data_IF_399764410607
#
_entry.id   IF_399764410607
#
_cell.length_a   1.000
_cell.length_b   1.000
_cell.length_c   1.000
_cell.angle_alpha   90.00
_cell.angle_beta   90.00
_cell.angle_gamma   90.00
#
_symmetry.space_group_name_H-M   'P 1'
#
loop_
_entity.id
_entity.type
_entity.pdbx_description
1 polymer ?
#
# COMPACT_ATOMS: atom_id res chain seq x y z
N UNK A 1 -21.06 -44.29 23.32
CA UNK A 1 -20.90 -43.64 24.85
C UNK A 1 -19.09 -43.28 24.65
N UNK A 2 -18.72 -42.20 24.66
CA UNK A 2 -17.64 -42.21 24.34
C UNK A 2 -16.55 -42.20 25.84
N UNK A 3 -15.47 -43.46 26.07
CA UNK A 3 -15.49 -43.24 27.36
C UNK A 3 -14.38 -42.36 28.08
N UNK A 4 -14.06 -42.34 29.10
CA UNK A 4 -13.83 -41.10 29.62
C UNK A 4 -11.86 -40.71 29.34
N UNK A 5 -11.39 -41.86 29.04
CA UNK A 5 -10.05 -42.51 28.41
C UNK A 5 -9.96 -41.59 26.96
N UNK A 6 -11.21 -42.09 25.84
CA UNK A 6 -11.44 -41.42 24.98
C UNK A 6 -11.78 -39.63 24.60
N UNK A 7 -12.51 -39.51 26.01
CA UNK A 7 -12.90 -38.22 25.94
C UNK A 7 -11.45 -37.27 26.56
N UNK A 8 -10.51 -37.57 27.04
CA UNK A 8 -9.47 -36.94 27.86
C UNK A 8 -8.47 -37.22 26.34
N UNK A 9 -8.18 -37.86 25.91
CA UNK A 9 -7.40 -38.32 24.39
C UNK A 9 -8.14 -37.31 23.43
N UNK A 10 -9.06 -36.93 23.24
CA UNK A 10 -10.04 -36.04 22.11
C UNK A 10 -9.78 -34.54 23.06
N UNK A 11 -9.84 -34.55 23.69
CA UNK A 11 -9.51 -33.21 24.75
C UNK A 11 -7.92 -33.16 24.66
N UNK A 12 -7.24 -33.69 24.87
CA UNK A 12 -5.66 -33.29 24.61
C UNK A 12 -5.22 -33.44 23.23
N UNK A 13 -5.92 -33.86 22.54
CA UNK A 13 -5.51 -34.16 20.61
C UNK A 13 -6.42 -32.47 20.33
N UNK A 14 -7.36 -32.11 20.89
CA UNK A 14 -8.20 -31.06 20.91
C UNK A 14 -7.01 -29.93 21.51
N UNK A 15 -6.71 -30.12 22.28
CA UNK A 15 -5.91 -29.06 23.03
C UNK A 15 -4.41 -28.77 22.85
N UNK A 16 -3.74 -29.87 22.02
CA UNK A 16 -2.77 -29.54 21.11
C UNK A 16 -2.90 -28.86 19.72
N UNK A 17 -3.90 -29.30 18.98
CA UNK A 17 -5.18 -28.37 18.45
C UNK A 17 -4.98 -26.96 18.65
N UNK A 18 -5.46 -26.72 19.99
CA UNK A 18 -5.99 -25.37 20.15
C UNK A 18 -4.85 -25.01 21.07
N UNK A 19 -3.19 -25.18 20.80
CA UNK A 19 -2.28 -24.30 20.97
C UNK A 19 -2.53 -22.72 20.40
N UNK A 20 -3.33 -22.13 20.76
CA UNK A 20 -3.10 -20.73 20.04
C UNK A 20 -2.06 -20.28 19.46
N UNK A 21 -2.07 -20.63 18.43
CA UNK A 21 -0.74 -20.74 17.91
C UNK A 21 -0.56 -19.02 18.48
N UNK A 22 1.08 -18.94 19.15
CA UNK A 22 1.49 -18.02 19.77
C UNK A 22 1.31 -17.02 18.06
N UNK A 23 1.44 -16.18 18.15
CA UNK A 23 1.37 -15.27 16.73
C UNK A 23 2.63 -14.82 15.71
N UNK A 24 2.77 -14.98 14.97
CA UNK A 24 3.93 -15.09 14.41
C UNK A 24 4.79 -13.92 14.43
N UNK A 25 6.72 -14.05 15.03
CA UNK A 25 6.98 -12.52 14.68
C UNK A 25 7.15 -12.04 13.44
N UNK A 26 8.00 -11.12 13.42
CA UNK A 26 8.27 -10.26 12.22
C UNK A 26 9.51 -10.85 11.38
N UNK A 27 10.06 -11.57 11.97
CA UNK A 27 10.99 -12.45 11.64
C UNK A 27 10.34 -13.65 10.89
N UNK A 28 9.48 -14.52 11.00
CA UNK A 28 9.17 -15.44 10.96
C UNK A 28 8.18 -15.29 9.49
N UNK A 29 7.12 -14.07 10.09
CA UNK A 29 6.60 -13.97 8.78
C UNK A 29 7.09 -13.29 7.53
N UNK A 30 8.68 -12.80 7.69
CA UNK A 30 9.54 -12.62 6.79
C UNK A 30 9.67 -13.47 5.99
N UNK A 31 10.26 -14.35 6.85
CA UNK A 31 10.51 -15.84 6.18
C UNK A 31 9.74 -16.56 5.32
N UNK A 32 8.40 -16.39 6.16
CA UNK A 32 7.77 -16.85 5.20
C UNK A 32 6.99 -16.21 4.15
N UNK A 33 7.02 -14.97 4.06
CA UNK A 33 6.74 -14.10 2.80
C UNK A 33 7.99 -14.41 1.34
N UNK A 34 9.23 -14.44 1.96
CA UNK A 34 9.86 -14.65 1.17
C UNK A 34 9.63 -16.34 0.32
N UNK A 35 9.21 -17.17 1.13
CA UNK A 35 8.74 -18.91 0.16
C UNK A 35 7.50 -18.63 -0.60
N UNK A 36 6.51 -17.49 -0.29
CA UNK A 36 5.43 -17.44 -0.91
C UNK A 36 6.01 -16.55 -2.10
N UNK A 37 6.96 -15.52 -1.90
CA UNK A 37 7.09 -14.70 -3.13
C UNK A 37 8.30 -15.63 -4.08
N UNK A 38 8.58 -16.62 -3.72
CA UNK A 38 9.16 -17.70 -4.60
C UNK A 38 8.56 -18.47 -5.32
N UNK A 39 7.43 -18.87 -4.73
CA UNK A 39 6.36 -19.76 -5.13
C UNK A 39 5.87 -18.98 -6.25
N UNK A 40 5.43 -17.88 -6.36
CA UNK A 40 4.92 -16.62 -7.02
C UNK A 40 5.68 -16.83 -8.10
N UNK A 41 7.49 -16.15 -8.05
CA UNK A 41 8.21 -16.64 -9.14
C UNK A 41 8.27 -17.46 -9.75
N UNK A 42 8.17 -19.00 -9.07
CA UNK A 42 8.46 -20.13 -10.04
C UNK A 42 7.39 -20.02 -11.34
N UNK A 43 6.36 -19.40 -10.87
CA UNK A 43 5.14 -19.18 -12.13
C UNK A 43 5.35 -18.23 -12.57
N UNK A 44 5.53 -17.11 -12.27
CA UNK A 44 5.68 -15.64 -13.00
C UNK A 44 7.22 -15.38 -13.11
N UNK A 45 7.39 -14.83 -14.46
CA UNK A 45 8.55 -14.59 -14.72
C UNK A 45 8.87 -13.14 -14.16
N UNK A 46 10.16 -12.55 -14.09
CA UNK A 46 10.25 -11.56 -13.51
C UNK A 46 10.89 -10.36 -14.69
N UNK A 47 10.24 -8.58 -14.81
CA UNK A 47 9.65 -8.34 -16.07
C UNK A 47 11.19 -7.31 -15.81
N UNK A 48 11.50 -7.92 -17.22
CA UNK A 48 13.50 -6.98 -17.49
C UNK A 48 13.13 -5.93 -17.69
N UNK A 49 12.68 -4.88 -16.95
CA UNK A 49 12.72 -3.60 -16.66
C UNK A 49 13.27 -2.86 -15.14
N UNK A 50 14.45 -2.74 -15.23
CA UNK A 50 14.58 -2.28 -13.75
C UNK A 50 14.26 -0.67 -13.93
N UNK A 51 14.10 0.15 -14.30
CA UNK A 51 13.85 1.65 -14.41
C UNK A 51 12.38 1.61 -14.31
N UNK A 52 11.37 0.64 -14.42
CA UNK A 52 10.24 0.79 -14.11
C UNK A 52 9.72 0.32 -12.83
N UNK A 53 10.38 -1.10 -12.60
CA UNK A 53 10.78 -1.83 -11.25
C UNK A 53 11.04 -0.66 -10.26
N UNK A 54 12.53 -0.03 -10.50
CA UNK A 54 12.45 0.55 -9.10
C UNK A 54 11.78 2.02 -9.43
N UNK A 55 11.41 2.76 -10.05
CA UNK A 55 10.09 3.72 -10.07
C UNK A 55 8.86 3.27 -9.26
N UNK A 56 8.23 2.21 -9.57
CA UNK A 56 6.77 1.21 -8.84
C UNK A 56 7.45 1.45 -7.36
N UNK A 57 8.89 0.90 -7.03
CA UNK A 57 9.02 0.38 -5.57
C UNK A 57 9.46 2.05 -4.77
N UNK A 58 9.73 3.17 -5.35
CA UNK A 58 10.02 3.94 -4.57
C UNK A 58 8.69 4.53 -4.62
N UNK A 59 7.64 4.63 -5.10
CA UNK A 59 5.97 5.00 -4.94
C UNK A 59 5.74 4.23 -3.80
N UNK A 60 5.82 2.96 -3.78
CA UNK A 60 5.34 1.87 -2.88
C UNK A 60 6.38 1.92 -1.20
N UNK A 61 7.80 2.35 -1.21
CA UNK A 61 8.36 2.85 -0.40
C UNK A 61 7.70 3.76 0.06
N UNK A 62 7.49 5.41 -0.35
CA UNK A 62 7.00 6.12 0.15
C UNK A 62 5.49 6.11 0.71
N UNK A 63 4.46 5.58 -0.28
CA UNK A 63 3.45 4.70 0.31
C UNK A 63 3.70 4.03 2.28
N UNK A 64 4.51 2.96 1.48
CA UNK A 64 4.82 1.78 3.02
C UNK A 64 5.19 2.61 4.03
N UNK A 65 5.56 4.04 3.82
CA UNK A 65 5.98 4.97 5.35
C UNK A 65 5.17 5.24 6.18
N UNK A 66 3.59 5.23 5.52
CA UNK A 66 2.59 6.50 6.03
C UNK A 66 1.68 4.72 5.95
N UNK A 67 2.00 3.52 5.93
CA UNK A 67 1.09 2.50 6.17
C UNK A 67 1.09 1.93 8.05
N UNK A 68 -0.17 1.15 8.31
CA UNK A 68 -0.22 0.22 9.47
C UNK A 68 0.94 -0.39 10.42
N UNK A 69 1.73 -0.64 9.50
CA UNK A 69 3.04 -1.50 9.63
C UNK A 69 4.46 -0.79 8.70
N UNK A 70 4.91 0.36 9.14
CA UNK A 70 5.71 0.72 8.04
C UNK A 70 7.47 0.54 8.40
N UNK A 71 7.71 -0.18 9.79
CA UNK A 71 8.59 -1.07 10.09
C UNK A 71 9.03 -2.19 10.12
N UNK A 72 8.83 -3.16 9.47
CA UNK A 72 9.31 -4.16 8.94
C UNK A 72 10.59 -5.01 8.41
N UNK A 73 11.01 -5.70 8.92
CA UNK A 73 12.74 -6.27 9.17
C UNK A 73 13.26 -5.81 7.98
N UNK A 74 12.94 -6.30 6.92
CA UNK A 74 13.72 -5.63 5.29
C UNK A 74 12.78 -4.93 4.96
N UNK A 75 11.87 -4.17 5.11
CA UNK A 75 10.73 -3.05 4.60
C UNK A 75 10.07 -3.79 3.54
N UNK A 76 9.13 -2.58 2.68
CA UNK A 76 8.53 -3.42 1.66
C UNK A 76 8.99 -3.46 0.21
N UNK A 77 9.07 -4.50 -0.67
CA UNK A 77 9.81 -5.01 -1.84
C UNK A 77 9.01 -5.04 -3.19
N UNK A 78 8.15 -4.53 -3.45
CA UNK A 78 7.73 -4.33 -4.64
C UNK A 78 8.14 -4.59 -6.00
N UNK A 79 7.98 -5.89 -7.00
CA UNK A 79 8.37 -6.16 -7.86
C UNK A 79 7.54 -6.27 -9.21
N UNK A 80 7.73 -5.65 -10.29
CA UNK A 80 6.97 -6.72 -11.20
C UNK A 80 7.07 -7.62 -12.38
N UNK A 81 6.24 -8.11 -12.31
CA UNK A 81 6.28 -9.63 -13.30
C UNK A 81 5.55 -9.62 -14.52
N UNK A 82 6.21 -10.49 -15.30
CA UNK A 82 6.21 -10.55 -17.20
C UNK A 82 5.41 -11.09 -17.12
N UNK A 83 3.69 -10.76 -17.31
CA UNK A 83 2.66 -11.36 -17.59
C UNK A 83 1.71 -10.07 -17.90
N UNK A 84 0.62 -10.42 -18.75
CA UNK A 84 -0.18 -9.53 -19.62
C UNK A 84 -1.43 -9.75 -18.98
N UNK A 85 -1.59 -10.67 -18.22
CA UNK A 85 -2.80 -11.04 -16.84
C UNK A 85 -2.22 -10.07 -15.71
N UNK A 86 -4.06 -9.37 -15.55
CA UNK A 86 -3.74 -8.52 -14.38
C UNK A 86 -3.57 -9.12 -13.34
N UNK A 87 -2.84 -9.54 -12.16
CA UNK A 87 -2.57 -10.03 -10.96
C UNK A 87 -1.67 -9.13 -9.92
N UNK A 88 -1.97 -9.05 -8.85
CA UNK A 88 -1.14 -8.16 -7.81
C UNK A 88 -1.35 -9.59 -6.42
N UNK A 89 0.39 -9.94 -5.99
CA UNK A 89 -0.12 -11.01 -4.60
C UNK A 89 0.86 -9.98 -3.83
N UNK A 90 -0.25 -9.29 -2.77
CA UNK A 90 0.34 -9.24 -1.23
C UNK A 90 0.94 -10.06 -0.37
N UNK A 91 2.21 -10.65 -0.39
CA UNK A 91 2.59 -11.25 0.43
C UNK A 91 2.70 -11.03 2.01
N UNK A 92 3.23 -11.70 2.76
CA UNK A 92 3.20 -11.29 3.91
C UNK A 92 4.59 -11.29 4.29
N UNK A 93 5.25 -9.81 5.43
CA UNK A 93 6.75 -9.79 5.36
C UNK A 93 7.01 -8.44 4.27
N UNK A 94 6.40 -7.82 3.55
CA UNK A 94 6.44 -6.71 3.18
C UNK A 94 6.24 -7.24 1.76
N UNK A 95 6.50 -8.23 1.21
CA UNK A 95 6.34 -8.37 -0.65
C UNK A 95 5.18 -8.52 -0.90
N UNK A 96 5.22 -7.59 -2.08
CA UNK A 96 4.08 -6.99 -3.12
C UNK A 96 4.43 -7.47 -4.57
N UNK A 97 4.02 -8.08 -5.37
CA UNK A 97 4.26 -8.56 -6.41
C UNK A 97 3.18 -8.42 -7.72
N UNK A 98 3.59 -7.17 -8.54
CA UNK A 98 2.22 -6.97 -9.31
C UNK A 98 2.79 -6.99 -11.11
N UNK A 99 2.15 -7.79 -11.94
CA UNK A 99 1.69 -7.71 -13.45
C UNK A 99 1.97 -6.76 -14.13
N UNK A 100 2.93 -6.35 -14.89
CA UNK A 100 2.64 -5.25 -15.89
C UNK A 100 1.34 -5.41 -16.59
N UNK A 101 0.59 -6.79 -16.75
CA UNK A 101 -1.05 -5.99 -16.98
C UNK A 101 -1.29 -5.58 -16.57
N UNK A 102 -1.73 -6.02 -15.00
CA UNK A 102 -2.44 -4.89 -14.24
C UNK A 102 -2.20 -3.21 -14.13
N UNK A 103 -0.69 -2.84 -14.51
CA UNK A 103 -0.22 -1.91 -14.52
C UNK A 103 -1.03 -1.00 -15.43
N UNK A 104 -1.37 -1.59 -16.84
CA UNK A 104 -1.68 -0.96 -17.80
C UNK A 104 -3.25 -0.06 -17.30
N UNK A 105 -4.26 -0.99 -16.23
CA UNK A 105 -5.14 0.00 -15.88
C UNK A 105 -5.25 1.36 -15.17
N UNK A 106 -4.11 1.42 -15.05
CA UNK A 106 -3.63 2.88 -13.91
C UNK A 106 -3.12 3.79 -15.10
N UNK A 107 -4.58 4.65 -15.28
CA UNK A 107 -4.54 5.82 -16.60
C UNK A 107 -3.26 6.98 -15.56
N UNK A 108 -2.80 7.31 -14.86
CA UNK A 108 -2.05 8.27 -14.17
C UNK A 108 -1.37 7.82 -12.62
N UNK A 109 -0.42 8.58 -12.14
CA UNK A 109 0.31 7.68 -10.73
C UNK A 109 -0.57 7.76 -9.65
N UNK A 110 -1.64 8.52 -9.80
CA UNK A 110 -2.36 8.83 -8.71
C UNK A 110 -3.18 7.37 -8.20
N UNK A 111 -3.67 6.71 -9.60
CA UNK A 111 -4.29 5.46 -9.98
C UNK A 111 -3.20 4.53 -9.66
N UNK A 112 -2.13 4.40 -10.30
CA UNK A 112 -0.40 3.86 -9.83
C UNK A 112 -0.25 3.71 -8.55
N UNK A 113 -0.64 4.63 -7.22
CA UNK A 113 -0.19 5.06 -5.77
C UNK A 113 -1.37 3.94 -5.43
N UNK A 114 -2.69 4.08 -5.59
CA UNK A 114 -3.77 3.72 -5.75
C UNK A 114 -3.74 2.42 -5.27
N UNK A 115 -3.71 1.35 -6.56
CA UNK A 115 -3.43 0.44 -6.51
C UNK A 115 -2.32 -0.17 -5.53
N UNK A 116 -1.12 0.04 -5.40
CA UNK A 116 0.02 -0.16 -4.51
C UNK A 116 -0.49 -0.12 -3.04
N UNK A 117 -1.32 1.23 -2.45
CA UNK A 117 -1.70 1.50 -1.68
C UNK A 117 -2.27 0.04 -0.87
N UNK A 118 -3.58 0.01 -1.98
CA UNK A 118 -4.36 -1.19 -1.55
C UNK A 118 -3.55 -2.44 -1.17
N UNK A 119 -2.69 -3.10 -2.35
CA UNK A 119 -2.06 -4.17 -2.07
C UNK A 119 -0.99 -4.12 -0.64
N UNK A 120 -0.15 -2.63 -0.59
CA UNK A 120 0.57 -2.45 0.77
C UNK A 120 -0.04 -2.84 2.11
N UNK A 121 -1.78 -2.13 2.12
CA UNK A 121 -2.47 -2.55 2.96
C UNK A 121 -3.12 -4.25 3.12
N UNK A 122 -2.89 -4.90 2.16
CA UNK A 122 -3.60 -6.21 2.30
C UNK A 122 -2.20 -6.58 3.46
N UNK A 123 -0.53 -6.01 2.79
CA UNK A 123 0.46 -7.10 3.51
C UNK A 123 0.70 -6.15 5.00
N UNK A 124 0.00 -4.84 5.72
CA UNK A 124 0.73 -4.18 6.30
C UNK A 124 -0.73 -4.89 7.81
N UNK A 125 -1.78 -5.23 7.19
CA UNK A 125 -3.27 -5.58 8.20
C UNK A 125 -2.71 -6.94 8.45
N UNK A 126 -1.96 -7.56 7.90
CA UNK A 126 -1.32 -9.08 8.06
C UNK A 126 -2.64 -9.93 6.97
N UNK A 127 -3.54 -9.76 6.03
CA UNK A 127 -4.18 -10.40 5.54
C UNK A 127 -3.60 -11.63 5.02
N UNK A 128 -2.23 -11.82 4.26
CA UNK A 128 -1.83 -13.11 4.02
C UNK A 128 -1.39 -13.66 5.13
N UNK A 129 -0.79 -13.23 6.07
CA UNK A 129 -0.96 -14.17 7.22
C UNK A 129 -2.34 -15.06 7.71
N UNK A 130 -3.34 -14.11 7.97
CA UNK A 130 -4.41 -14.80 8.41
C UNK A 130 -5.18 -15.34 7.58
N UNK A 131 -5.21 -15.11 5.96
CA UNK A 131 -5.05 -16.13 5.41
C UNK A 131 -4.46 -17.58 5.22
N UNK A 132 -3.40 -17.47 5.38
CA UNK A 132 -2.47 -19.13 5.70
C UNK A 132 -2.75 -19.58 6.83
N UNK A 133 -2.92 -18.92 7.95
CA UNK A 133 -3.88 -19.29 9.13
C UNK A 133 -4.68 -20.16 8.95
N UNK A 134 -6.07 -19.40 8.67
CA UNK A 134 -7.39 -20.25 8.55
C UNK A 134 -6.94 -21.39 7.56
N UNK A 135 -6.14 -21.74 6.75
CA UNK A 135 -6.43 -22.86 5.94
C UNK A 135 -5.56 -23.71 6.21
N UNK A 136 -5.58 -23.68 8.43
CA UNK A 136 -5.16 -24.94 8.71
C UNK A 136 -3.58 -25.39 8.87
N UNK A 137 -2.83 -23.74 7.78
CA UNK A 137 -1.29 -24.39 7.84
C UNK A 137 -0.59 -23.36 8.50
N UNK A 138 -1.07 -22.89 9.75
CA UNK A 138 -0.55 -22.22 10.26
C UNK A 138 1.29 -22.89 11.20
N UNK A 139 0.43 -24.36 11.23
CA UNK A 139 1.93 -25.05 11.89
C UNK A 139 2.49 -25.61 11.27
N UNK A 140 2.75 -26.15 9.71
CA UNK A 140 2.98 -26.41 8.78
C UNK A 140 3.92 -24.93 8.43
N UNK A 141 3.34 -23.44 8.33
CA UNK A 141 4.21 -22.38 8.61
C UNK A 141 5.60 -22.25 9.37
N UNK A 142 5.19 -22.13 10.69
CA UNK A 142 5.99 -22.65 11.83
C UNK A 142 6.91 -23.03 11.61
N UNK A 143 6.91 -24.82 11.81
CA UNK A 143 7.30 -25.22 11.19
C UNK A 143 8.90 -25.64 10.37
N UNK A 144 8.53 -24.58 9.57
CA UNK A 144 9.06 -24.67 8.08
C UNK A 144 10.22 -22.90 8.34
N UNK A 145 9.57 -22.27 9.36
CA UNK A 145 10.41 -21.20 10.22
C UNK A 145 11.49 -21.53 11.24
N UNK A 146 10.66 -22.73 11.72
CA UNK A 146 12.01 -23.39 13.03
C UNK A 146 13.12 -24.27 12.14
N UNK A 147 12.85 -24.86 10.67
CA UNK A 147 13.60 -25.12 9.87
C UNK A 147 14.40 -24.32 9.17
N UNK A 148 14.33 -23.31 8.83
CA UNK A 148 14.99 -22.16 8.23
C UNK A 148 15.51 -21.41 8.95
N UNK A 149 15.47 -21.44 10.38
CA UNK A 149 16.58 -20.60 11.71
C UNK A 149 17.86 -21.57 11.31
N UNK A 150 18.83 -21.55 12.06
CA UNK A 150 19.96 -22.39 12.10
C UNK A 150 19.90 -23.65 13.19
N UNK A 151 18.60 -23.78 13.83
CA UNK A 151 18.86 -24.37 14.93
C UNK A 151 18.39 -25.92 14.14
N UNK A 152 17.65 -26.00 13.38
CA UNK A 152 17.55 -27.59 12.90
C UNK A 152 18.67 -27.97 12.17
N UNK A 153 18.86 -29.03 13.03
CA UNK A 153 20.31 -29.84 12.81
C UNK A 153 19.96 -31.37 12.00
N UNK A 154 18.43 -31.25 11.76
CA UNK A 154 17.54 -32.07 11.38
C UNK A 154 17.35 -31.78 9.97
N UNK A 155 17.02 -31.82 8.64
CA UNK A 155 16.36 -31.65 7.31
C UNK A 155 15.46 -32.73 7.22
N UNK A 156 14.29 -32.35 7.47
CA UNK A 156 13.17 -33.34 7.21
C UNK A 156 12.42 -32.91 6.04
N UNK A 157 12.96 -33.54 4.87
CA UNK A 157 12.94 -33.27 3.48
C UNK A 157 11.32 -33.66 3.29
N UNK A 158 10.69 -34.68 3.73
CA UNK A 158 8.97 -34.56 3.73
C UNK A 158 7.99 -33.59 4.26
N UNK A 159 8.19 -33.23 5.03
CA UNK A 159 7.97 -31.96 5.72
C UNK A 159 8.05 -30.52 4.93
N UNK A 160 9.53 -30.73 4.26
CA UNK A 160 9.72 -29.50 3.73
C UNK A 160 8.96 -29.02 2.04
N UNK A 161 8.42 -30.79 1.71
CA UNK A 161 7.74 -30.76 0.56
C UNK A 161 6.40 -30.68 0.75
N UNK A 162 5.95 -30.99 1.70
CA UNK A 162 4.50 -30.68 2.52
C UNK A 162 4.78 -29.07 2.23
N UNK A 163 5.41 -28.45 3.42
CA UNK A 163 4.87 -27.14 3.34
C UNK A 163 5.62 -26.19 1.78
N UNK A 164 5.99 -26.52 0.77
CA UNK A 164 6.20 -25.96 -0.50
C UNK A 164 4.81 -26.21 -1.15
N UNK A 165 4.04 -27.22 -1.07
CA UNK A 165 2.89 -28.30 -1.70
C UNK A 165 1.72 -27.12 -1.29
N UNK A 166 1.75 -26.72 0.47
CA UNK A 166 1.04 -25.58 0.51
C UNK A 166 0.86 -24.93 0.68
N UNK A 167 2.23 -23.86 0.15
CA UNK A 167 2.52 -22.27 -0.11
C UNK A 167 2.18 -22.60 -1.31
N UNK A 168 2.54 -23.36 -2.47
CA UNK A 168 1.83 -23.02 -3.96
C UNK A 168 0.22 -23.24 -3.87
N UNK A 169 0.02 -24.45 -2.92
CA UNK A 169 -1.90 -24.28 -2.79
C UNK A 169 -2.41 -22.94 -2.52
N UNK A 170 -1.52 -22.25 -1.52
CA UNK A 170 -2.14 -21.23 -0.55
C UNK A 170 -1.95 -19.80 -1.96
N UNK A 171 -0.66 -19.99 -2.65
CA UNK A 171 -0.95 -18.50 -3.96
C UNK A 171 -1.81 -18.93 -4.63
N UNK A 172 -2.37 -20.41 -4.86
CA UNK A 172 -3.29 -20.84 -6.01
C UNK A 172 -4.66 -20.47 -5.29
N UNK A 173 -4.74 -20.54 -4.11
CA UNK A 173 -6.15 -19.99 -4.12
C UNK A 173 -6.34 -18.26 -3.41
N UNK A 174 -5.52 -17.87 -3.45
CA UNK A 174 -6.04 -16.25 -3.10
C UNK A 174 -5.77 -15.57 -4.75
N UNK A 175 -5.14 -16.62 -5.34
CA UNK A 175 -5.13 -15.89 -6.90
C UNK A 175 -6.80 -16.32 -7.50
N UNK A 176 -7.42 -16.91 -6.71
CA UNK A 176 -8.48 -17.58 -7.48
C UNK A 176 -9.94 -17.10 -6.54
N UNK A 177 -9.32 -17.31 -5.35
CA UNK A 177 -10.77 -16.65 -4.62
C UNK A 177 -10.51 -15.24 -3.63
N UNK A 178 -9.26 -14.62 -3.96
CA UNK A 178 -9.21 -13.17 -3.22
C UNK A 178 -9.22 -13.09 -1.76
N UNK A 179 -9.17 -11.96 -1.39
CA UNK A 179 -9.46 -12.07 0.24
C UNK A 179 -11.11 -11.92 0.71
N UNK A 180 -11.16 -12.35 2.45
CA UNK A 180 -13.03 -11.59 2.30
C UNK A 180 -13.35 -10.34 2.45
N UNK A 181 -14.61 -10.21 2.05
CA UNK A 181 -15.19 -8.83 2.28
C UNK A 181 -14.53 -7.74 3.16
N UNK A 182 -14.26 -8.03 4.37
CA UNK A 182 -14.10 -7.48 5.24
C UNK A 182 -12.54 -6.80 5.52
N UNK A 183 -11.61 -7.89 4.72
CA UNK A 183 -10.63 -7.02 4.24
C UNK A 183 -10.19 -6.17 3.11
N UNK A 184 -11.06 -6.74 2.04
CA UNK A 184 -11.39 -5.69 1.41
C UNK A 184 -10.91 -3.99 1.90
N UNK A 185 -12.74 -3.98 2.62
CA UNK A 185 -12.86 -2.60 3.13
C UNK A 185 -11.62 -2.01 3.89
N UNK A 186 -11.26 -3.13 4.72
CA UNK A 186 -10.36 -2.70 5.85
C UNK A 186 -8.75 -1.77 5.04
N UNK A 187 -8.58 -3.24 3.77
CA UNK A 187 -7.80 -2.17 2.72
C UNK A 187 -8.30 -1.06 1.94
N UNK A 188 -9.37 -1.20 1.68
CA UNK A 188 -9.56 0.22 1.10
C UNK A 188 -9.56 1.35 1.81
N UNK A 189 -9.80 1.34 3.32
CA UNK A 189 -9.83 2.80 4.41
C UNK A 189 -8.70 2.33 4.37
N UNK A 190 -7.72 1.58 4.67
CA UNK A 190 -6.44 2.18 4.75
C UNK A 190 -5.65 2.69 3.74
N UNK A 191 -5.71 2.20 2.97
CA UNK A 191 -5.25 2.68 1.69
C UNK A 191 -5.54 3.89 1.08
N UNK A 192 -6.67 4.37 1.46
CA UNK A 192 -7.17 6.01 1.13
C UNK A 192 -6.63 6.77 2.14
N UNK A 193 -6.25 6.24 3.53
CA UNK A 193 -5.59 7.00 4.58
C UNK A 193 -4.36 6.94 4.04
N UNK A 194 -3.16 5.90 3.44
CA UNK A 194 -2.30 5.94 3.59
C UNK A 194 -1.97 6.96 1.90
N UNK A 195 -2.92 7.00 0.76
CA UNK A 195 -2.67 7.67 -0.04
C UNK A 195 -2.85 9.61 0.42
N UNK A 196 -3.58 10.27 1.23
CA UNK A 196 -3.73 10.98 2.13
C UNK A 196 -2.90 11.68 2.49
N UNK A 197 -2.39 11.11 3.68
CA UNK A 197 -0.91 11.01 4.19
C UNK A 197 0.35 11.24 2.89
N UNK A 198 0.35 10.72 1.99
CA UNK A 198 1.48 10.93 1.05
C UNK A 198 0.85 11.68 0.12
N UNK A 199 0.28 12.40 0.19
CA UNK A 199 -0.44 13.75 -0.66
C UNK A 199 -1.11 13.13 -2.28
N UNK A 200 -1.30 12.18 -2.35
CA UNK A 200 -1.76 11.27 -3.43
C UNK A 200 -3.43 11.71 -3.48
N UNK A 201 -3.91 11.48 -4.38
CA UNK A 201 -5.47 11.79 -4.81
C UNK A 201 -6.44 10.41 -3.78
N UNK A 202 -7.02 10.06 -2.41
CA UNK A 202 -7.18 9.01 -2.01
C UNK A 202 -8.67 8.87 -2.87
N UNK A 203 -9.03 9.80 -3.82
CA UNK A 203 -10.67 9.05 -4.70
C UNK A 203 -10.18 8.72 -5.85
N UNK A 204 -8.31 8.24 -6.16
CA UNK A 204 -8.22 7.36 -7.14
C UNK A 204 -8.02 5.99 -7.13
N UNK A 205 -8.25 5.42 -5.70
CA UNK A 205 -8.88 4.54 -5.64
C UNK A 205 -10.14 3.92 -6.06
N UNK A 206 -11.43 4.68 -6.06
CA UNK A 206 -12.26 4.79 -6.60
C UNK A 206 -12.56 4.63 -8.39
N UNK A 207 -11.20 5.29 -9.10
CA UNK A 207 -11.35 5.56 -10.36
C UNK A 207 -10.44 4.26 -10.54
N UNK A 208 -9.88 3.70 -9.93
CA UNK A 208 -9.23 2.23 -10.35
C UNK A 208 -10.14 1.17 -10.59
N UNK A 209 -11.20 1.05 -8.95
CA UNK A 209 -12.17 0.58 -8.85
C UNK A 209 -13.42 -0.02 -9.95
N UNK A 210 -13.44 1.65 -10.82
CA UNK A 210 -14.68 1.60 -11.55
C UNK A 210 -13.66 1.30 -13.18
N UNK A 211 -12.77 1.45 -13.18
CA UNK A 211 -11.89 1.04 -14.55
C UNK A 211 -11.24 -0.51 -14.54
N UNK A 212 -11.38 -1.39 -13.80
CA UNK A 212 -11.61 -2.55 -13.41
C UNK A 212 -12.65 -3.00 -13.77
N UNK A 213 -14.05 -2.48 -13.36
CA UNK A 213 -15.34 -3.27 -13.41
C UNK A 213 -15.51 -2.73 -14.87
N UNK A 214 -14.98 -1.43 -15.33
CA UNK A 214 -15.72 -1.26 -16.99
C UNK A 214 -15.09 -1.84 -18.07
N UNK A 215 -13.92 -2.43 -17.02
CA UNK A 215 -13.05 -3.45 -18.50
C UNK A 215 -13.72 -5.15 -19.24
N UNK A 216 -13.89 -4.71 -19.82
CA UNK A 216 -14.16 -6.20 -20.83
C UNK A 216 -13.46 -7.07 -20.82
N UNK A 217 -12.42 -6.98 -21.19
CA UNK A 217 -10.50 -7.92 -21.58
C UNK A 217 -10.88 -8.87 -20.19
N UNK A 218 -11.13 -9.73 -20.73
CA UNK A 218 -10.95 -11.35 -19.67
C UNK A 218 -9.87 -11.41 -18.65
N UNK A 219 -8.67 -10.65 -19.26
CA UNK A 219 -6.98 -10.48 -18.71
C UNK A 219 -7.08 -9.97 -17.28
N UNK A 220 -8.33 -8.82 -17.29
CA UNK A 220 -8.34 -8.15 -16.22
C UNK A 220 -9.75 -8.85 -14.94
N UNK A 221 -10.52 -9.54 -15.52
CA UNK A 221 -11.91 -10.01 -14.91
C UNK A 221 -11.01 -10.90 -13.76
N UNK A 222 -9.93 -11.43 -13.97
CA UNK A 222 -9.34 -12.41 -12.60
C UNK A 222 -8.74 -11.61 -11.47
N UNK A 223 -8.87 -10.67 -11.98
CA UNK A 223 -8.02 -9.38 -10.56
C UNK A 223 -9.46 -9.10 -9.87
N UNK A 224 -10.51 -8.33 -10.70
CA UNK A 224 -12.00 -7.98 -9.97
C UNK A 224 -12.63 -9.37 -9.29
N UNK A 225 -12.16 -10.51 -9.68
CA UNK A 225 -12.75 -11.96 -9.05
C UNK A 225 -11.96 -11.97 -7.42
N UNK A 226 -10.55 -11.31 -7.29
CA UNK A 226 -10.10 -11.23 -6.32
C UNK A 226 -9.97 -10.50 -5.09
N UNK A 227 -10.28 -9.44 -5.82
CA UNK A 227 -11.11 -8.21 -5.36
C UNK A 227 -12.69 -7.62 -5.30
N UNK A 228 -13.13 -8.77 -4.87
CA UNK A 228 -14.60 -8.62 -5.37
C UNK A 228 -15.60 -7.36 -4.51
N UNK A 229 -17.09 -7.34 -5.15
CA UNK A 229 -18.29 -6.26 -4.46
C UNK A 229 -17.38 -4.80 -4.65
N UNK A 230 -17.29 -4.52 -5.75
CA UNK A 230 -17.35 -3.26 -6.70
C UNK A 230 -18.28 -2.25 -6.36
N UNK A 231 -19.57 -2.19 -6.35
CA UNK A 231 -20.32 -1.77 -6.26
C UNK A 231 -20.34 -1.01 -4.31
N UNK A 232 -20.17 -2.45 -3.44
CA UNK A 232 -20.40 -1.94 -2.07
C UNK A 232 -18.97 -1.02 -1.32
N UNK A 233 -17.68 -1.30 -2.19
CA UNK A 233 -16.43 -1.04 -2.32
C UNK A 233 -16.33 1.01 -2.69
N UNK A 234 -17.25 0.90 -3.94
CA UNK A 234 -17.18 2.75 -4.40
C UNK A 234 -17.89 3.34 -3.60
N UNK A 235 -19.14 2.49 -2.73
CA UNK A 235 -20.04 3.60 -1.89
C UNK A 235 -19.27 3.73 -0.60
N UNK A 236 -18.23 2.66 -0.34
CA UNK A 236 -17.43 3.35 0.88
C UNK A 236 -16.09 4.27 0.62
N UNK A 237 -15.90 4.11 -0.44
CA UNK A 237 -14.61 4.85 -1.38
C UNK A 237 -15.26 6.27 -0.91
N UNK A 238 -16.13 6.54 -1.98
CA UNK A 238 -16.69 7.33 -2.25
C UNK A 238 -17.00 8.50 -0.83
N UNK A 239 -17.63 7.96 0.06
CA UNK A 239 -17.91 8.33 1.28
C UNK A 239 -16.58 9.19 2.31
N UNK A 240 -15.71 8.18 2.03
CA UNK A 240 -13.97 8.68 2.69
C UNK A 240 -13.59 9.24 1.97
N UNK A 241 -13.83 9.45 0.66
CA UNK A 241 -13.12 10.86 -0.03
C UNK A 241 -13.79 11.79 0.18
N UNK A 242 -15.07 12.08 0.65
CA UNK A 242 -15.79 13.41 0.76
C UNK A 242 -15.08 13.62 2.24
N UNK A 243 -14.63 12.84 2.92
CA UNK A 243 -14.18 13.07 4.16
C UNK A 243 -13.03 13.53 4.18
N UNK A 244 -11.54 13.18 3.30
CA UNK A 244 -10.66 13.49 2.91
C UNK A 244 -10.28 14.96 2.18
N UNK A 245 -11.16 15.20 1.69
CA UNK A 245 -11.71 16.56 0.77
C UNK A 245 -11.77 17.24 1.81
N UNK A 246 -12.98 17.08 2.56
CA UNK A 246 -13.77 17.89 4.03
C UNK A 246 -12.15 18.34 4.83
N UNK A 247 -11.55 17.62 5.07
CA UNK A 247 -10.19 17.46 5.72
C UNK A 247 -9.15 18.67 5.29
N UNK A 248 -8.58 18.33 4.03
CA UNK A 248 -8.18 18.85 3.20
C UNK A 248 -8.50 20.51 3.16
N UNK A 249 -9.45 20.92 2.86
CA UNK A 249 -9.71 22.05 2.76
C UNK A 249 -10.27 23.16 4.02
N UNK A 250 -10.29 21.93 5.43
CA UNK A 250 -9.71 22.71 6.74
C UNK A 250 -8.42 23.00 7.06
N UNK A 251 -7.78 21.95 6.61
CA UNK A 251 -6.23 22.01 7.02
C UNK A 251 -5.91 23.26 6.09
N UNK A 252 -5.37 23.82 4.78
CA UNK A 252 -5.50 24.41 3.97
C UNK A 252 -6.20 25.61 4.34
N UNK A 253 -7.42 26.06 4.98
CA UNK A 253 -7.70 26.84 5.81
C UNK A 253 -7.26 27.67 6.80
N UNK A 254 -6.69 26.63 7.67
CA UNK A 254 -5.92 26.44 8.87
C UNK A 254 -4.37 27.51 8.65
N UNK A 255 -4.07 26.70 7.57
CA UNK A 255 -2.56 27.25 7.06
C UNK A 255 -2.88 28.79 6.47
N UNK A 256 -3.79 29.35 5.85
CA UNK A 256 -4.26 30.30 5.17
C UNK A 256 -4.12 31.11 6.13
N UNK A 257 -5.20 31.02 7.57
CA UNK A 257 -4.81 32.10 8.51
C UNK A 257 -3.56 32.16 9.43
N UNK A 258 -2.75 30.72 10.02
CA UNK A 258 -2.24 31.04 10.49
C UNK A 258 -0.73 31.95 9.43
N UNK A 259 -0.94 32.22 8.41
CA UNK A 259 0.21 32.69 7.44
C UNK A 259 -0.26 34.39 6.95
N UNK A 260 -1.73 34.47 7.45
CA UNK A 260 -2.13 35.86 7.88
C UNK A 260 -1.56 36.21 8.95
N UNK A 261 -1.81 35.86 9.66
CA UNK A 261 -1.57 35.86 11.59
C UNK A 261 0.19 36.30 11.35
N UNK A 262 0.85 35.63 10.73
CA UNK A 262 1.94 35.87 10.75
C UNK A 262 2.85 36.92 9.76
N UNK A 263 2.13 37.36 8.89
CA UNK A 263 2.03 38.29 7.76
C UNK A 263 1.94 40.08 8.99
N UNK A 264 0.86 39.67 9.38
CA UNK A 264 0.03 41.12 10.66
C UNK A 264 1.04 40.97 11.98
N UNK A 265 1.78 40.52 12.45
CA UNK A 265 2.86 40.49 13.59
C UNK A 265 4.21 40.78 13.05
N UNK A 266 4.34 40.70 11.92
CA UNK A 266 5.78 41.00 11.20
C UNK A 266 5.27 42.65 11.05
N UNK A 267 4.26 43.32 10.59
CA UNK A 267 4.19 44.59 10.16
C UNK A 267 3.78 45.47 11.61
N UNK A 268 3.19 44.98 12.46
CA UNK A 268 3.49 45.32 13.71
C UNK A 268 4.97 46.16 14.58
N UNK A 269 5.77 45.09 14.22
CA UNK A 269 7.12 45.17 14.18
C UNK A 269 7.88 46.30 13.56
N UNK A 270 7.33 46.76 12.14
CA UNK A 270 7.81 47.79 11.43
C UNK A 270 6.47 49.12 11.72
N UNK A 271 6.05 49.42 12.40
CA UNK A 271 5.19 50.51 13.09
C UNK A 271 6.14 51.31 14.36
N UNK A 272 6.62 50.33 15.11
CA UNK A 272 7.84 50.65 16.28
C UNK A 272 8.72 51.70 15.53
N UNK A 273 9.04 51.73 14.06
CA UNK A 273 10.22 52.36 13.88
C UNK A 273 10.27 53.10 12.77
N UNK A 274 8.80 53.70 12.40
CA UNK A 274 8.99 54.30 11.84
C UNK A 274 7.84 55.98 12.57
N UNK A 275 7.85 56.04 13.60
CA UNK A 275 7.36 57.29 14.97
C UNK A 275 8.86 58.14 14.94
N UNK A 276 9.31 58.77 13.72
CA UNK A 276 9.97 60.31 13.43
C UNK A 276 10.40 60.62 11.90
N UNK A 277 9.68 61.86 12.49
CA UNK A 277 9.19 62.39 11.02
C UNK A 277 8.49 62.90 9.94
N UNK A 278 7.41 63.22 10.65
CA UNK A 278 6.22 63.86 10.46
C UNK A 278 6.01 65.10 10.45
N UNK A 279 7.10 66.27 9.61
CA UNK A 279 7.08 67.35 9.41
C UNK A 279 7.61 67.88 7.66
N UNK A 280 6.61 68.61 6.89
CA UNK A 280 7.59 68.93 6.15
C UNK A 280 7.39 68.40 4.92
N UNK A 281 6.35 69.16 3.76
CA UNK A 281 6.58 69.24 2.26
C UNK A 281 6.52 68.66 1.30
N UNK A 282 5.63 69.01 0.54
CA UNK A 282 5.84 68.95 -1.42
C UNK A 282 6.29 68.18 -1.76
N UNK A 283 5.33 67.87 -3.16
CA UNK A 283 5.24 67.48 -4.69
C UNK A 283 7.04 66.59 -5.05
N UNK A 284 5.86 65.63 -5.90
CA UNK A 284 6.80 65.49 -6.99
C UNK A 284 7.88 63.84 -7.97
N UNK A 285 7.05 62.98 -8.57
CA UNK A 285 8.03 62.72 -9.35
C UNK A 285 8.83 61.35 -9.22
N UNK A 286 8.52 60.22 -9.95
CA UNK A 286 9.49 59.26 -10.81
C UNK A 286 9.54 57.97 -10.18
N UNK A 287 9.17 57.31 -11.38
CA UNK A 287 10.06 55.91 -12.02
C UNK A 287 10.55 54.78 -10.88
N UNK A 288 10.09 53.49 -11.03
CA UNK A 288 10.47 52.11 -11.45
C UNK A 288 11.79 51.80 -9.96
N UNK A 289 11.11 50.94 -9.26
CA UNK A 289 12.49 49.70 -9.56
C UNK A 289 11.43 48.29 -9.85
N UNK A 290 11.53 48.17 -11.02
CA UNK A 290 11.48 46.76 -11.57
C UNK A 290 11.61 45.50 -10.11
N UNK A 291 10.77 45.24 -9.20
CA UNK A 291 11.47 44.02 -8.50
C UNK A 291 10.41 42.94 -9.19
N UNK A 292 11.23 42.28 -10.71
CA UNK A 292 11.22 41.09 -11.37
C UNK A 292 11.40 40.00 -9.97
N UNK A 293 10.26 39.71 -9.07
CA UNK A 293 9.74 38.30 -8.44
C UNK A 293 9.95 37.55 -9.47
N UNK A 294 11.11 36.66 -10.22
CA UNK A 294 11.22 35.65 -11.01
C UNK A 294 10.24 34.77 -9.76
N UNK A 295 8.97 34.69 -9.75
CA UNK A 295 7.75 33.39 -9.39
C UNK A 295 8.26 32.21 -10.55
N UNK A 296 9.31 31.86 -9.90
CA UNK A 296 9.51 29.60 -9.98
C UNK A 296 8.47 29.64 -9.38
N UNK A 297 6.89 28.94 -10.07
CA UNK A 297 6.04 28.61 -9.29
C UNK A 297 6.53 27.33 -9.44
N UNK A 298 6.48 26.56 -8.29
CA UNK A 298 6.59 25.27 -8.26
C UNK A 298 5.76 24.40 -9.28
N UNK A 299 6.67 23.71 -9.30
CA UNK A 299 5.48 22.55 -10.59
C UNK A 299 5.05 21.89 -9.69
N UNK A 300 3.36 21.85 -9.66
CA UNK A 300 2.61 21.44 -9.18
C UNK A 300 3.02 19.91 -8.84
N UNK A 301 2.90 19.30 -7.81
CA UNK A 301 3.24 17.85 -7.57
C UNK A 301 2.79 17.20 -8.20
N UNK A 302 1.34 17.36 -8.67
CA UNK A 302 0.35 16.60 -9.68
C UNK A 302 1.31 16.56 -11.02
N UNK A 303 1.62 17.87 -11.56
CA UNK A 303 2.72 17.77 -12.56
C UNK A 303 3.45 16.67 -13.21
N UNK A 304 3.94 17.09 -11.64
CA UNK A 304 5.27 16.05 -11.32
C UNK A 304 5.15 14.80 -11.81
N UNK A 305 4.24 14.17 -10.88
CA UNK A 305 3.59 12.91 -10.87
C UNK A 305 3.32 12.62 -12.07
N UNK A 306 2.25 13.34 -12.93
CA UNK A 306 1.95 13.24 -14.75
C UNK A 306 3.50 12.60 -15.36
N UNK A 307 3.96 13.60 -15.25
CA UNK A 307 5.29 13.67 -16.42
C UNK A 307 5.93 12.66 -16.04
N UNK A 308 6.42 12.34 -14.81
CA UNK A 308 6.93 11.05 -14.48
C UNK A 308 6.66 9.87 -15.14
N UNK A 309 4.82 9.50 -14.83
CA UNK A 309 4.72 8.09 -14.97
C UNK A 309 4.53 8.14 -16.43
N UNK A 310 4.33 9.28 -17.40
CA UNK A 310 3.85 9.14 -18.86
C UNK A 310 5.52 9.10 -19.31
N UNK A 311 6.35 9.43 -18.42
CA UNK A 311 7.87 8.54 -18.92
C UNK A 311 7.72 7.14 -19.04
N UNK A 312 7.43 6.61 -17.96
CA UNK A 312 7.19 4.81 -18.07
C UNK A 312 6.13 4.37 -18.27
N UNK A 313 5.14 4.86 -18.68
CA UNK A 313 4.02 4.28 -19.25
C UNK A 313 4.20 3.53 -20.32
N UNK A 314 5.39 3.59 -21.42
CA UNK A 314 5.59 3.23 -22.55
C UNK A 314 6.27 1.40 -22.15
N UNK A 315 6.61 1.44 -20.78
CA UNK A 315 7.20 0.07 -20.58
C UNK A 315 6.41 -0.81 -19.67
N UNK A 316 5.33 -0.67 -19.48
CA UNK A 316 4.25 -2.05 -19.54
C UNK A 316 3.06 -1.87 -20.52
#
# INVERSE_FOLDING_TARGET
>A
MITPEQSRLILEAVRSFQIESEPFTYEEEYVIGRVVAAAVLSQYQVYDQPELTAYINKIGQGLAFYSARPCLPEGYHILVLDSEEAHAFAAPGGFVLITRGLLKLTGNEDMLAALLAHEISHTALGHGLLALTSYRMGDLAKYYVMLSTESAQSYNKEAMELFLAAVHDFVSLISVQGYSQVMEFEADAEAMRMLYEAEYRPSALGDFVVTLENSKDERFQQYSMQHPLAEDRLSRIGSLAEEYSQRAELEHRKECVQRLDSLLQNEDESWHNSNLACEQGFLDSGYELAKENLIISPVSLELLRQERFEAIRPLF
#
